data_IF_277862404152
#
_entry.id   IF_277862404152
#
_cell.length_a   1.000
_cell.length_b   1.000
_cell.length_c   1.000
_cell.angle_alpha   90.00
_cell.angle_beta   90.00
_cell.angle_gamma   90.00
#
_symmetry.space_group_name_H-M   'P 1'
#
loop_
_entity.id
_entity.type
_entity.pdbx_description
1 polymer ?
#
# COMPACT_ATOMS: atom_id res chain seq x y z
N UNK A 1 22.94 32.86 -4.51
CA UNK A 1 24.39 33.25 -5.09
C UNK A 1 24.57 32.62 -6.81
N UNK A 2 25.11 33.38 -7.36
CA UNK A 2 25.18 34.18 -9.38
C UNK A 2 25.24 32.93 -9.86
N UNK A 3 24.86 32.80 -10.74
CA UNK A 3 24.55 31.49 -11.44
C UNK A 3 25.42 31.97 -13.09
N UNK A 4 26.61 32.67 -13.18
CA UNK A 4 26.94 32.93 -14.26
C UNK A 4 27.03 31.90 -15.42
N UNK A 5 27.42 33.02 -16.36
CA UNK A 5 26.94 31.83 -18.03
C UNK A 5 27.98 30.91 -18.28
N UNK A 6 28.90 31.07 -17.24
CA UNK A 6 29.83 29.32 -17.44
C UNK A 6 29.35 28.49 -16.85
N UNK A 7 28.37 28.48 -15.80
CA UNK A 7 27.84 27.24 -14.89
C UNK A 7 26.58 26.69 -15.78
N UNK A 8 26.03 27.86 -16.56
CA UNK A 8 24.95 27.45 -17.57
C UNK A 8 25.52 26.54 -18.71
N UNK A 9 27.04 27.05 -19.30
CA UNK A 9 27.22 26.24 -20.65
C UNK A 9 28.14 24.95 -20.29
N UNK A 10 28.33 24.46 -18.80
CA UNK A 10 29.01 23.18 -18.09
C UNK A 10 27.64 22.67 -17.94
N UNK A 11 26.37 22.57 -17.63
CA UNK A 11 25.78 22.07 -17.23
C UNK A 11 25.04 21.63 -18.99
N UNK A 12 24.84 22.55 -19.78
CA UNK A 12 24.41 22.03 -21.13
C UNK A 12 25.05 21.09 -21.73
N UNK A 13 26.16 21.63 -21.44
CA UNK A 13 27.46 20.68 -22.12
C UNK A 13 27.39 19.31 -21.06
N UNK A 14 27.11 18.86 -20.01
CA UNK A 14 26.79 18.02 -19.13
C UNK A 14 25.59 17.42 -19.40
N UNK A 15 24.45 17.66 -19.34
CA UNK A 15 23.18 17.38 -20.19
C UNK A 15 23.23 17.30 -21.27
N UNK A 16 23.92 17.74 -22.53
CA UNK A 16 23.85 16.81 -23.58
C UNK A 16 24.48 15.60 -23.56
N UNK A 17 25.77 14.92 -22.86
CA UNK A 17 26.40 14.01 -22.61
C UNK A 17 25.57 12.52 -21.92
N UNK A 18 24.91 13.04 -21.18
CA UNK A 18 24.23 12.44 -20.05
C UNK A 18 22.55 12.08 -21.38
N UNK A 19 22.26 12.68 -22.04
CA UNK A 19 20.83 12.76 -22.71
C UNK A 19 21.62 11.73 -23.92
N UNK A 20 22.82 11.69 -24.25
CA UNK A 20 22.98 10.78 -25.24
C UNK A 20 24.26 9.46 -25.37
N UNK A 21 23.96 9.08 -24.05
CA UNK A 21 24.32 7.54 -23.18
C UNK A 21 23.80 6.23 -23.93
N UNK A 22 22.85 6.32 -25.00
CA UNK A 22 22.46 5.60 -26.03
C UNK A 22 22.76 5.03 -26.70
N UNK A 23 24.61 5.03 -27.24
CA UNK A 23 25.67 4.95 -28.06
C UNK A 23 25.68 2.97 -27.70
N UNK A 24 25.72 2.86 -26.82
CA UNK A 24 25.75 1.57 -26.24
C UNK A 24 24.84 0.06 -26.43
N UNK A 25 24.99 0.23 -27.93
CA UNK A 25 24.12 -0.97 -28.11
C UNK A 25 23.35 -2.12 -27.18
N UNK A 26 24.30 -2.52 -26.39
CA UNK A 26 23.67 -3.38 -25.00
C UNK A 26 22.71 -2.76 -24.11
N UNK A 27 22.46 -1.57 -24.23
CA UNK A 27 21.84 -0.94 -22.79
C UNK A 27 20.40 -0.52 -23.42
N UNK A 28 19.80 -0.51 -24.95
CA UNK A 28 18.50 -0.62 -25.35
C UNK A 28 17.83 -1.95 -25.24
N UNK A 29 18.80 -2.72 -25.53
CA UNK A 29 18.17 -4.08 -25.45
C UNK A 29 17.61 -4.67 -24.12
N UNK A 30 18.89 -3.89 -23.03
CA UNK A 30 18.29 -4.60 -21.86
C UNK A 30 17.09 -3.36 -21.28
N UNK A 31 16.83 -2.48 -21.59
CA UNK A 31 15.40 -2.03 -21.52
C UNK A 31 14.22 -2.74 -21.80
N UNK A 32 14.75 -3.11 -22.99
CA UNK A 32 13.40 -3.78 -23.68
C UNK A 32 12.90 -5.15 -22.70
N UNK A 33 13.99 -5.60 -22.37
CA UNK A 33 14.68 -6.62 -21.27
C UNK A 33 13.73 -6.73 -19.69
N UNK A 34 13.25 -5.18 -19.19
CA UNK A 34 12.87 -4.92 -18.33
C UNK A 34 11.26 -5.40 -18.17
N UNK A 35 11.23 -5.17 -18.98
CA UNK A 35 9.58 -5.29 -18.96
C UNK A 35 9.21 -6.78 -19.63
N UNK A 36 10.28 -8.19 -20.14
CA UNK A 36 10.08 -8.79 -20.62
C UNK A 36 9.11 -10.17 -19.33
N UNK A 37 8.21 -10.77 -19.49
CA UNK A 37 7.99 -11.63 -19.21
C UNK A 37 8.70 -12.90 -18.98
N UNK A 38 9.14 -13.14 -17.72
CA UNK A 38 10.53 -13.92 -17.92
C UNK A 38 10.35 -14.83 -16.61
N UNK A 39 8.87 -14.28 -15.63
CA UNK A 39 8.82 -15.11 -14.19
C UNK A 39 7.64 -16.21 -14.53
N UNK A 40 8.82 -17.39 -14.29
CA UNK A 40 7.21 -18.58 -15.42
C UNK A 40 6.10 -18.58 -13.99
N UNK A 41 4.94 -18.82 -14.62
CA UNK A 41 4.00 -19.24 -13.73
C UNK A 41 3.62 -20.05 -12.65
N UNK A 42 4.52 -21.12 -12.51
CA UNK A 42 4.33 -22.15 -11.31
C UNK A 42 5.46 -21.36 -10.27
N UNK A 43 6.21 -20.00 -10.10
CA UNK A 43 6.80 -19.55 -9.38
C UNK A 43 5.88 -18.25 -8.42
N UNK A 44 5.22 -17.55 -9.71
CA UNK A 44 4.17 -16.76 -9.27
C UNK A 44 3.15 -17.74 -8.35
N UNK A 45 2.63 -18.57 -8.83
CA UNK A 45 1.54 -19.79 -7.86
C UNK A 45 1.99 -19.65 -6.48
N UNK A 46 3.74 -20.25 -6.56
CA UNK A 46 4.16 -20.54 -5.39
C UNK A 46 4.02 -19.90 -4.43
N UNK A 47 4.17 -18.61 -4.82
CA UNK A 47 4.55 -16.78 -4.04
C UNK A 47 2.82 -17.16 -2.95
N UNK A 48 1.43 -17.07 -4.33
CA UNK A 48 0.69 -16.94 -3.74
C UNK A 48 0.31 -17.91 -2.52
N UNK A 49 0.63 -19.20 -3.06
CA UNK A 49 0.14 -20.19 -2.27
C UNK A 49 1.27 -20.12 -0.78
N UNK A 50 2.29 -20.16 -0.91
CA UNK A 50 3.11 -20.28 0.26
C UNK A 50 2.72 -19.27 1.35
N UNK A 51 2.10 -17.73 0.44
CA UNK A 51 1.46 -16.84 1.30
C UNK A 51 0.37 -17.16 1.94
N UNK A 52 -0.39 -18.18 1.71
CA UNK A 52 -1.26 -18.49 2.20
C UNK A 52 -0.95 -19.78 3.01
N UNK A 53 0.05 -20.71 2.79
CA UNK A 53 0.60 -21.79 3.89
C UNK A 53 0.66 -20.78 5.19
N UNK A 54 1.45 -20.15 4.59
CA UNK A 54 2.14 -19.03 6.11
C UNK A 54 1.26 -18.37 6.76
N UNK A 55 -0.29 -17.51 6.33
CA UNK A 55 -1.04 -17.21 7.01
C UNK A 55 -1.93 -18.56 7.46
N UNK A 56 -1.99 -19.26 7.41
CA UNK A 56 -2.73 -20.22 8.14
C UNK A 56 -1.36 -21.20 9.46
N UNK A 57 -0.25 -21.08 9.11
CA UNK A 57 0.72 -21.67 10.06
C UNK A 57 0.51 -20.52 11.28
N UNK A 58 0.67 -19.51 11.18
CA UNK A 58 0.53 -17.97 12.23
C UNK A 58 -0.90 -18.03 12.44
N UNK A 59 -1.81 -18.50 12.14
CA UNK A 59 -3.58 -18.24 12.65
C UNK A 59 -3.17 -19.54 13.25
N UNK A 60 -2.68 -20.69 13.14
CA UNK A 60 -2.80 -21.86 14.13
C UNK A 60 -1.96 -21.52 15.39
N UNK A 61 -0.88 -21.02 15.35
CA UNK A 61 0.32 -21.22 16.04
C UNK A 61 -0.29 -19.92 17.01
N UNK A 62 -0.89 -18.79 16.42
CA UNK A 62 -1.50 -17.71 17.54
C UNK A 62 -2.58 -18.85 17.92
N UNK A 63 -4.01 -18.74 17.81
CA UNK A 63 -4.87 -19.46 17.93
C UNK A 63 -4.19 -21.04 19.71
N UNK A 64 -3.34 -21.53 19.12
CA UNK A 64 -2.40 -22.57 20.42
C UNK A 64 -2.19 -21.14 21.20
N UNK A 65 -1.16 -20.57 20.86
CA UNK A 65 -0.94 -19.53 21.99
C UNK A 65 -1.47 -19.01 23.33
N UNK A 66 -3.06 -18.87 22.14
CA UNK A 66 -4.15 -17.75 22.71
C UNK A 66 -4.64 -18.81 23.87
N UNK A 67 -4.90 -20.02 23.30
CA UNK A 67 -5.90 -21.15 24.19
C UNK A 67 -4.77 -21.60 25.37
N UNK A 68 -3.78 -21.70 24.91
CA UNK A 68 -2.79 -22.31 26.00
C UNK A 68 -2.45 -21.06 27.25
N UNK A 69 -2.57 -20.05 26.92
CA UNK A 69 -1.65 -18.94 27.71
C UNK A 69 -2.62 -18.43 28.18
N UNK A 70 -3.54 -17.91 27.68
CA UNK A 70 -4.80 -16.79 27.98
C UNK A 70 -6.05 -17.59 28.32
N UNK A 71 -6.24 -18.79 28.52
CA UNK A 71 -7.30 -19.62 28.32
C UNK A 71 -8.63 -18.71 27.47
N UNK A 72 -8.64 -18.40 26.50
CA UNK A 72 -10.07 -17.81 25.82
C UNK A 72 -10.54 -18.86 25.36
N UNK A 73 -11.61 -18.27 25.66
CA UNK A 73 -12.68 -19.81 24.81
C UNK A 73 -13.33 -18.66 23.57
N UNK A 74 -13.25 -19.41 22.91
CA UNK A 74 -13.40 -18.82 21.46
C UNK A 74 -15.15 -18.83 21.31
N UNK A 75 -15.45 -17.46 21.86
CA UNK A 75 -16.83 -17.16 20.86
C UNK A 75 -16.78 -15.96 19.91
N UNK A 76 -17.73 -15.92 19.03
CA UNK A 76 -18.24 -14.94 17.94
C UNK A 76 -17.84 -13.61 17.98
N UNK A 77 -18.09 -12.89 19.12
CA UNK A 77 -17.36 -11.63 19.64
C UNK A 77 -16.44 -11.53 19.71
N UNK A 78 -15.85 -12.42 20.47
CA UNK A 78 -13.86 -12.48 20.69
C UNK A 78 -13.53 -12.45 19.28
N UNK A 79 -13.99 -13.29 18.49
CA UNK A 79 -13.42 -13.71 16.89
C UNK A 79 -13.63 -12.11 16.38
N UNK A 80 -14.48 -11.59 16.24
CA UNK A 80 -14.72 -9.70 15.82
C UNK A 80 -13.73 -8.33 16.52
N UNK A 81 -13.53 -9.37 17.86
CA UNK A 81 -13.08 -8.10 18.96
C UNK A 81 -11.46 -8.42 18.92
N UNK A 82 -11.13 -9.76 19.21
CA UNK A 82 -9.86 -9.85 19.32
C UNK A 82 -9.84 -9.52 20.64
N UNK A 83 -10.82 -9.59 21.74
CA UNK A 83 -10.85 -9.66 23.04
C UNK A 83 -10.54 -8.08 23.72
N UNK A 84 -10.33 -7.22 22.46
CA UNK A 84 -10.52 -5.89 23.01
C UNK A 84 -8.70 -5.21 23.85
N UNK A 85 -8.18 -6.42 23.45
CA UNK A 85 -7.25 -6.04 24.31
C UNK A 85 -5.42 -6.04 23.47
N UNK A 86 -5.43 -5.43 22.63
CA UNK A 86 -4.41 -5.86 21.65
C UNK A 86 -4.04 -4.42 21.99
N UNK A 87 -2.45 -4.48 21.30
CA UNK A 87 -1.26 -3.64 21.80
C UNK A 87 -1.23 -2.35 20.70
N UNK A 88 -0.65 -1.37 21.37
CA UNK A 88 -0.44 0.09 19.85
C UNK A 88 0.37 -0.16 18.85
N UNK A 89 1.54 -1.80 19.21
CA UNK A 89 2.58 -1.58 18.31
C UNK A 89 1.59 -3.01 17.10
N UNK A 90 0.86 -3.93 17.21
CA UNK A 90 -0.14 -4.69 16.66
C UNK A 90 -1.38 -3.81 15.99
N UNK A 91 -1.65 -2.97 16.35
CA UNK A 91 -2.86 -1.96 15.95
C UNK A 91 -2.38 -1.02 15.02
N UNK A 92 -1.03 -0.40 15.45
CA UNK A 92 0.00 -0.07 14.32
C UNK A 92 0.43 -0.67 13.28
N UNK A 93 0.92 -1.40 13.60
CA UNK A 93 1.01 -2.49 12.62
C UNK A 93 -0.14 -3.37 11.12
N UNK A 94 -1.17 -3.12 12.09
CA UNK A 94 -2.37 -3.41 11.08
C UNK A 94 -2.80 -2.74 10.18
N UNK A 95 -2.82 -1.55 10.66
CA UNK A 95 -2.81 -0.20 10.26
C UNK A 95 -2.05 0.00 8.69
N UNK A 96 -0.63 0.23 9.35
CA UNK A 96 0.12 -0.28 8.31
C UNK A 96 0.26 -1.21 7.03
N UNK A 97 -0.84 -2.44 7.25
CA UNK A 97 -0.97 -3.53 6.12
C UNK A 97 -1.73 -3.02 5.55
N UNK A 98 -3.52 -2.89 6.29
CA UNK A 98 -4.26 -2.94 5.56
C UNK A 98 -4.48 -0.84 4.72
N UNK A 99 -3.68 -0.27 4.94
CA UNK A 99 -3.01 1.09 4.03
C UNK A 99 -2.26 0.79 3.00
N UNK A 100 -1.31 -0.31 3.15
CA UNK A 100 -0.85 -0.67 2.11
C UNK A 100 -1.35 -1.56 1.00
N UNK A 101 -1.57 -0.65 0.53
CA UNK A 101 -2.39 -0.87 -1.23
C UNK A 101 -1.28 -1.30 -1.90
N UNK A 102 -1.77 -2.21 -3.51
CA UNK A 102 -0.97 -2.28 -4.81
C UNK A 102 -0.49 -0.74 -4.84
N UNK A 103 -2.31 -0.13 -4.90
CA UNK A 103 -1.67 1.07 -5.23
C UNK A 103 -0.35 2.02 -4.67
N UNK A 104 -0.68 1.83 -3.53
CA UNK A 104 0.31 2.34 -2.69
C UNK A 104 2.05 2.48 -2.77
N UNK A 105 1.94 1.32 -3.51
CA UNK A 105 3.59 1.28 -4.18
C UNK A 105 3.97 1.34 -5.71
N UNK A 106 2.53 1.30 -6.14
CA UNK A 106 2.39 1.94 -7.80
C UNK A 106 2.09 3.13 -8.46
N UNK A 107 0.90 3.41 -7.69
CA UNK A 107 0.65 5.00 -7.93
C UNK A 107 1.05 5.99 -7.51
N UNK A 108 2.20 5.87 -6.28
CA UNK A 108 3.05 6.69 -5.46
C UNK A 108 4.29 6.67 -6.77
N UNK A 109 4.87 6.06 -6.84
CA UNK A 109 6.27 6.43 -7.63
C UNK A 109 5.47 6.79 -9.53
N UNK A 110 4.35 6.49 -9.95
CA UNK A 110 3.51 6.91 -10.99
C UNK A 110 3.67 8.55 -10.80
N UNK A 111 2.81 8.90 -9.55
CA UNK A 111 2.39 10.58 -9.54
C UNK A 111 4.26 11.02 -9.12
N UNK A 112 4.89 10.23 -8.96
CA UNK A 112 6.51 10.93 -8.72
C UNK A 112 7.31 11.19 -9.81
N UNK A 113 6.64 9.87 -10.99
CA UNK A 113 7.65 10.27 -12.20
C UNK A 113 6.91 11.78 -12.69
N UNK A 114 5.14 11.57 -12.41
CA UNK A 114 4.79 13.12 -13.16
C UNK A 114 5.62 14.38 -12.87
N UNK A 115 5.81 14.67 -11.30
CA UNK A 115 6.13 15.36 -10.32
C UNK A 115 7.19 15.71 -9.74
N UNK A 116 7.87 14.77 -9.82
CA UNK A 116 8.91 14.77 -8.74
C UNK A 116 8.75 14.44 -7.33
N UNK A 117 9.48 14.82 -6.53
CA UNK A 117 9.31 14.65 -5.01
C UNK A 117 7.90 14.95 -4.28
N UNK A 118 7.64 15.91 -5.03
CA UNK A 118 6.28 16.48 -4.86
C UNK A 118 4.99 15.36 -4.60
N UNK A 119 5.37 14.42 -5.60
CA UNK A 119 4.04 13.31 -5.84
C UNK A 119 4.06 12.05 -4.71
N UNK A 120 4.86 11.48 -4.46
CA UNK A 120 4.96 10.58 -3.86
C UNK A 120 4.82 11.89 -2.52
N UNK A 121 5.28 12.76 -1.68
CA UNK A 121 5.16 13.47 -0.92
C UNK A 121 3.59 13.32 -0.22
N UNK A 122 3.26 13.81 -1.66
CA UNK A 122 1.44 14.63 -1.18
C UNK A 122 0.45 13.22 -1.47
N UNK A 123 0.74 12.23 -1.51
CA UNK A 123 0.36 10.93 -1.78
C UNK A 123 0.53 10.41 -0.58
N UNK A 124 1.58 10.35 0.28
CA UNK A 124 2.26 9.88 1.58
C UNK A 124 1.24 10.86 2.82
N UNK A 125 1.51 12.33 2.44
CA UNK A 125 1.08 13.26 3.39
C UNK A 125 -0.55 12.97 3.10
N UNK A 126 -0.77 13.24 2.20
CA UNK A 126 -2.41 13.55 2.27
C UNK A 126 -3.66 12.15 2.61
N UNK A 127 -2.54 10.78 2.59
CA UNK A 127 -3.39 9.72 3.31
C UNK A 127 -3.11 9.67 5.15
N UNK A 128 -2.13 10.45 5.29
CA UNK A 128 -1.60 10.37 6.66
C UNK A 128 -2.59 10.50 7.57
N UNK A 129 -3.17 11.75 6.96
CA UNK A 129 -3.81 12.99 7.42
C UNK A 129 -4.83 11.94 8.28
N UNK A 130 -5.79 11.97 7.33
CA UNK A 130 -7.10 10.54 7.67
C UNK A 130 -6.54 9.87 8.91
N UNK A 131 -5.98 9.06 9.04
CA UNK A 131 -5.15 8.29 9.88
C UNK A 131 -5.04 8.70 11.24
N UNK A 132 -4.50 9.97 11.30
CA UNK A 132 -3.70 10.63 12.32
C UNK A 132 -5.50 11.13 13.43
N UNK A 133 -6.55 12.13 12.26
CA UNK A 133 -7.79 12.53 12.67
C UNK A 133 -8.56 11.13 13.17
N UNK A 134 -8.54 9.72 12.65
CA UNK A 134 -9.19 9.01 12.94
C UNK A 134 -8.94 8.78 14.24
N UNK A 135 -7.41 8.48 14.95
CA UNK A 135 -7.18 8.19 16.30
C UNK A 135 -8.03 8.80 17.14
N UNK A 136 -8.55 10.45 17.06
CA UNK A 136 -9.18 11.07 17.63
C UNK A 136 -10.72 10.38 18.11
N UNK A 137 -11.38 9.70 16.69
CA UNK A 137 -12.58 9.67 16.94
C UNK A 137 -12.56 8.41 17.36
N UNK A 138 -11.61 7.24 17.05
CA UNK A 138 -11.40 5.85 17.57
C UNK A 138 -11.52 6.26 19.02
N UNK A 139 -10.90 7.05 20.04
CA UNK A 139 -11.14 6.73 21.14
C UNK A 139 -12.56 7.65 21.89
N UNK A 140 -12.72 7.76 20.92
CA UNK A 140 -14.22 8.75 21.76
C UNK A 140 -15.43 7.38 21.52
N UNK A 141 -15.58 6.40 20.28
CA UNK A 141 -15.93 5.51 20.25
C UNK A 141 -15.31 4.26 21.37
N UNK A 142 -14.66 4.05 21.93
CA UNK A 142 -14.26 3.26 23.05
C UNK A 142 -14.74 3.76 24.34
N UNK A 143 -14.17 5.18 24.54
CA UNK A 143 -15.16 5.96 25.56
C UNK A 143 -16.45 5.98 25.72
N UNK A 144 -17.17 6.42 24.41
CA UNK A 144 -18.91 6.55 24.62
C UNK A 144 -19.52 5.49 24.57
N UNK A 145 -19.09 4.38 23.51
CA UNK A 145 -19.54 3.40 22.88
C UNK A 145 -18.94 2.11 23.46
N UNK A 146 -18.50 1.44 24.80
CA UNK A 146 -17.63 0.85 24.46
C UNK A 146 -18.07 -0.49 24.17
N UNK A 147 -19.09 -1.08 23.99
CA UNK A 147 -20.01 -2.25 23.75
C UNK A 147 -20.28 -1.78 21.93
N UNK A 148 -19.69 -1.56 21.56
CA UNK A 148 -19.92 -1.58 20.16
C UNK A 148 -19.17 -2.46 19.13
N UNK A 149 -19.48 -2.78 18.41
CA UNK A 149 -18.91 -3.87 17.38
C UNK A 149 -18.40 -3.50 16.32
N UNK A 150 -19.70 -2.72 15.70
CA UNK A 150 -19.12 -1.95 14.48
C UNK A 150 -19.84 -0.40 14.96
N UNK A 151 -19.20 0.70 13.82
CA UNK A 151 -19.61 1.99 13.92
C UNK A 151 -20.79 2.27 13.73
N UNK A 152 -21.49 1.48 12.81
CA UNK A 152 -22.91 1.39 12.51
C UNK A 152 -23.69 1.26 13.79
N UNK A 153 -23.71 0.92 14.46
CA UNK A 153 -24.19 0.40 16.13
C UNK A 153 -24.82 1.82 16.36
N UNK A 154 -23.64 2.71 16.96
CA UNK A 154 -23.46 3.96 17.39
C UNK A 154 -24.15 4.67 16.28
N UNK A 155 -24.40 4.73 14.87
CA UNK A 155 -25.04 5.85 14.30
C UNK A 155 -26.40 5.42 14.41
N UNK A 156 -27.07 4.27 14.64
CA UNK A 156 -28.35 3.60 14.80
C UNK A 156 -28.99 4.42 16.61
N UNK A 157 -27.57 4.04 17.19
CA UNK A 157 -28.22 4.35 18.69
C UNK A 157 -28.47 6.00 18.49
N UNK A 158 -27.88 6.71 17.90
CA UNK A 158 -27.93 7.97 17.74
C UNK A 158 -28.52 9.13 17.15
N UNK A 159 -28.83 8.19 15.66
CA UNK A 159 -29.78 8.81 14.94
C UNK A 159 -31.10 8.09 14.17
N UNK A 160 -30.81 6.57 14.67
CA UNK A 160 -31.98 6.23 14.39
C UNK A 160 -31.94 4.90 13.33
N UNK A 161 -32.97 4.22 12.72
CA UNK A 161 -32.58 3.18 11.54
C UNK A 161 -32.92 4.00 10.42
N UNK A 162 -33.19 5.08 9.93
CA UNK A 162 -32.95 5.53 8.94
C UNK A 162 -31.40 5.94 8.69
N UNK A 163 -31.06 6.77 9.50
CA UNK A 163 -29.48 6.70 9.43
C UNK A 163 -28.41 5.56 9.50
N UNK A 164 -28.68 4.51 10.13
CA UNK A 164 -28.29 3.55 10.00
C UNK A 164 -28.17 2.56 9.22
N UNK A 165 -29.62 2.22 8.55
CA UNK A 165 -29.58 1.79 6.89
C UNK A 165 -28.66 2.53 5.74
N UNK A 166 -28.91 3.85 5.90
CA UNK A 166 -27.91 4.58 4.89
C UNK A 166 -26.74 4.74 4.89
N UNK A 167 -26.44 4.47 5.90
CA UNK A 167 -24.64 4.37 6.41
C UNK A 167 -23.83 3.41 6.13
N UNK A 168 -25.20 1.48 6.84
CA UNK A 168 -24.73 0.43 6.07
C UNK A 168 -24.99 0.16 4.36
N UNK A 169 -25.48 0.67 3.67
CA UNK A 169 -25.42 0.84 2.31
C UNK A 169 -23.64 1.46 2.03
N UNK A 170 -23.63 3.02 2.69
CA UNK A 170 -21.96 3.39 1.87
C UNK A 170 -20.90 2.31 2.71
N UNK A 171 -20.85 2.42 3.88
CA UNK A 171 -19.87 0.77 4.63
C UNK A 171 -19.99 -0.13 3.49
N UNK A 172 -21.00 -0.87 3.18
CA UNK A 172 -20.95 -2.07 1.96
C UNK A 172 -20.37 -1.44 0.57
N UNK A 173 -20.68 -0.52 0.49
CA UNK A 173 -20.46 0.72 -1.60
C UNK A 173 -18.46 0.72 -0.71
N UNK A 174 -18.46 1.27 0.03
CA UNK A 174 -16.99 1.44 0.07
C UNK A 174 -16.05 -0.05 0.22
N UNK A 175 -16.38 -0.96 1.07
CA UNK A 175 -15.63 -2.22 1.14
C UNK A 175 -15.49 -2.92 0.04
N UNK A 176 -17.11 -2.40 -0.71
CA UNK A 176 -16.72 -3.15 -2.08
C UNK A 176 -16.00 -2.42 -3.48
N UNK A 177 -16.45 -0.83 -3.26
CA UNK A 177 -14.75 -0.63 -3.97
C UNK A 177 -13.70 -0.70 -3.65
N UNK A 178 -13.39 -0.66 -2.47
CA UNK A 178 -11.88 -1.04 -1.58
C UNK A 178 -11.62 -2.53 -2.10
N UNK A 179 -12.18 -3.35 -1.93
CA UNK A 179 -11.85 -4.98 -2.33
C UNK A 179 -12.00 -5.36 -3.85
N UNK A 180 -12.46 -4.35 -4.44
CA UNK A 180 -12.74 -4.42 -6.24
C UNK A 180 -11.05 -3.97 -6.93
N UNK A 181 -10.79 -2.28 -6.09
CA UNK A 181 -9.81 -2.45 -6.63
C UNK A 181 -8.13 -2.82 -5.93
N UNK A 182 -8.59 -3.79 -5.03
CA UNK A 182 -7.34 -4.28 -4.49
C UNK A 182 -7.34 -5.44 -5.75
N UNK A 183 -8.17 -6.11 -5.84
CA UNK A 183 -8.58 -7.49 -6.88
C UNK A 183 -7.75 -6.89 -8.32
N UNK A 184 -8.14 -5.86 -8.69
CA UNK A 184 -8.03 -5.43 -10.14
C UNK A 184 -6.20 -5.24 -10.10
N UNK A 185 -5.95 -4.22 -9.09
CA UNK A 185 -4.91 -3.54 -9.31
C UNK A 185 -3.82 -5.14 -8.75
N UNK A 186 -4.00 -6.25 -7.88
CA UNK A 186 -3.19 -7.20 -8.00
C UNK A 186 -3.26 -7.94 -9.15
N UNK A 187 -4.19 -8.32 -9.76
CA UNK A 187 -4.39 -9.08 -11.03
C UNK A 187 -3.40 -8.70 -12.04
N UNK A 188 -3.44 -7.61 -12.60
CA UNK A 188 -2.84 -6.79 -13.12
C UNK A 188 -1.11 -6.44 -13.17
N UNK A 189 -1.24 -6.29 -11.91
CA UNK A 189 0.86 -6.34 -11.96
C UNK A 189 0.65 -7.82 -12.10
N UNK A 190 -0.02 -9.21 -11.50
CA UNK A 190 0.73 -10.43 -11.55
C UNK A 190 0.36 -10.96 -13.05
N UNK A 191 -0.24 -10.39 -13.76
CA UNK A 191 -0.20 -10.61 -15.39
C UNK A 191 0.41 -9.97 -16.28
N UNK A 192 1.08 -9.07 -15.55
CA UNK A 192 1.92 -8.37 -16.28
C UNK A 192 3.69 -8.54 -15.43
N UNK A 193 3.51 -9.52 -15.01
CA UNK A 193 4.80 -9.83 -14.56
C UNK A 193 5.44 -11.62 -14.92
N UNK A 194 4.15 -12.05 -14.88
CA UNK A 194 4.10 -13.65 -15.27
C UNK A 194 3.41 -13.85 -16.58
N UNK A 195 4.53 -15.11 -17.22
CA UNK A 195 4.41 -15.54 -18.57
C UNK A 195 2.69 -16.38 -18.45
N UNK A 196 2.07 -16.29 -19.37
CA UNK A 196 1.05 -16.93 -19.31
C UNK A 196 -0.56 -17.06 -18.31
N UNK A 197 -0.16 -15.89 -17.40
CA UNK A 197 -1.11 -15.69 -16.28
C UNK A 197 -1.93 -15.10 -17.07
N UNK A 198 -3.10 -16.07 -16.59
CA UNK A 198 -4.54 -14.94 -16.99
C UNK A 198 -5.13 -13.85 -16.07
N UNK A 199 -5.80 -12.93 -16.80
CA UNK A 199 -6.19 -11.99 -14.98
C UNK A 199 -6.96 -13.06 -14.25
N UNK A 200 -8.56 -13.94 -15.02
CA UNK A 200 -9.28 -14.60 -14.15
C UNK A 200 -8.55 -15.47 -13.48
N UNK A 201 -7.55 -16.08 -14.00
CA UNK A 201 -6.55 -17.00 -12.83
C UNK A 201 -6.14 -16.41 -11.77
N UNK A 202 -5.39 -15.32 -11.70
CA UNK A 202 -4.76 -14.82 -10.49
C UNK A 202 -5.73 -14.07 -10.12
N UNK A 203 -6.81 -13.76 -10.28
CA UNK A 203 -8.03 -13.21 -9.22
C UNK A 203 -8.49 -14.10 -8.53
N UNK A 204 -8.86 -15.67 -9.28
CA UNK A 204 -9.32 -16.61 -8.35
C UNK A 204 -8.25 -17.13 -7.37
N UNK A 205 -7.21 -17.04 -7.81
CA UNK A 205 -6.06 -17.53 -6.92
C UNK A 205 -5.57 -16.40 -5.90
N UNK A 206 -5.73 -14.98 -6.00
CA UNK A 206 -6.14 -14.49 -4.91
C UNK A 206 -7.23 -14.82 -3.69
N UNK A 207 -8.13 -14.60 -4.39
CA UNK A 207 -9.81 -15.37 -3.81
C UNK A 207 -9.55 -16.24 -2.47
N UNK A 208 -8.89 -17.58 -3.43
CA UNK A 208 -8.54 -18.49 -2.81
C UNK A 208 -7.36 -18.21 -1.61
N UNK A 209 -6.56 -18.21 -1.56
CA UNK A 209 -5.91 -17.55 -0.60
C UNK A 209 -6.55 -16.66 0.45
N UNK A 210 -6.60 -15.56 0.23
CA UNK A 210 -7.60 -14.53 0.64
C UNK A 210 -8.85 -15.54 1.77
N UNK A 211 -9.72 -16.32 1.29
CA UNK A 211 -10.68 -17.01 1.57
C UNK A 211 -10.23 -18.36 2.36
N UNK A 212 -8.74 -18.77 2.61
CA UNK A 212 -8.23 -19.42 3.52
C UNK A 212 -7.38 -18.55 4.76
N UNK A 213 -6.72 -16.92 4.65
CA UNK A 213 -6.20 -16.96 5.51
C UNK A 213 -7.58 -16.42 6.43
N UNK A 214 -8.80 -15.76 5.85
CA UNK A 214 -10.05 -15.70 6.66
C UNK A 214 -10.43 -16.67 7.29
N UNK A 215 -10.68 -17.85 6.65
CA UNK A 215 -11.35 -18.98 7.50
C UNK A 215 -10.61 -19.67 8.33
N UNK A 216 -9.28 -19.42 8.29
CA UNK A 216 -8.64 -20.09 9.63
C UNK A 216 -7.97 -18.96 10.63
N UNK A 217 -7.81 -18.00 10.59
CA UNK A 217 -7.92 -16.32 11.23
C UNK A 217 -9.17 -16.41 11.95
N UNK A 218 -8.99 -15.55 13.30
CA UNK A 218 -9.74 -14.39 13.69
C UNK A 218 -9.13 -13.46 13.62
N UNK A 219 -9.57 -12.64 14.32
CA UNK A 219 -9.39 -10.61 13.98
C UNK A 219 -8.00 -10.67 14.65
N UNK A 220 -7.86 -11.50 16.05
CA UNK A 220 -7.09 -10.70 16.53
C UNK A 220 -5.61 -11.87 16.21
N UNK A 221 -5.56 -12.83 15.33
CA UNK A 221 -4.58 -13.85 14.43
C UNK A 221 -4.45 -13.09 13.26
N UNK A 222 -5.42 -11.83 12.67
CA UNK A 222 -5.04 -11.38 11.65
C UNK A 222 -4.73 -10.11 11.96
N UNK A 223 -3.99 -9.83 13.08
CA UNK A 223 -3.19 -8.44 13.35
C UNK A 223 -1.98 -9.06 13.52
N UNK A 224 -1.84 -10.38 14.00
CA UNK A 224 -0.37 -11.18 13.86
C UNK A 224 0.52 -11.20 12.81
N UNK A 225 -0.40 -11.87 11.78
CA UNK A 225 -0.04 -12.03 10.38
C UNK A 225 0.14 -10.58 9.76
N UNK A 226 -0.68 -9.45 10.08
CA UNK A 226 -0.51 -8.17 9.51
C UNK A 226 0.78 -7.54 10.12
N UNK A 227 1.15 -8.15 11.46
CA UNK A 227 2.71 -7.72 12.07
C UNK A 227 4.06 -8.56 11.00
N UNK A 228 3.99 -9.91 10.83
CA UNK A 228 5.20 -10.26 10.32
C UNK A 228 4.95 -10.12 8.44
N UNK A 229 3.77 -9.90 8.30
CA UNK A 229 3.83 -9.35 6.51
C UNK A 229 3.88 -7.82 6.12
N UNK A 230 4.12 -7.00 7.40
CA UNK A 230 4.18 -5.24 6.94
C UNK A 230 5.87 -5.31 7.56
N UNK A 231 6.23 -6.52 8.46
CA UNK A 231 7.65 -5.77 8.75
C UNK A 231 8.58 -6.19 7.63
N UNK A 232 7.96 -7.66 6.75
CA UNK A 232 8.32 -8.33 5.94
C UNK A 232 8.50 -7.09 4.57
N UNK A 233 7.77 -6.75 4.41
CA UNK A 233 7.31 -5.76 3.53
C UNK A 233 8.48 -3.82 3.60
N UNK A 234 8.16 -3.82 4.81
CA UNK A 234 9.19 -2.69 5.03
C UNK A 234 10.84 -2.98 4.89
N UNK A 235 11.08 -4.33 5.16
CA UNK A 235 12.64 -5.11 4.62
C UNK A 235 12.74 -4.95 3.32
N UNK A 236 11.50 -5.42 2.55
CA UNK A 236 12.08 -5.28 1.23
C UNK A 236 11.82 -3.39 0.65
N UNK A 237 11.29 -2.21 0.95
CA UNK A 237 11.30 -1.47 0.64
C UNK A 237 13.09 -0.75 1.06
N UNK A 238 13.31 -0.74 2.45
CA UNK A 238 14.76 -0.73 2.79
C UNK A 238 15.61 -1.14 2.15
N UNK A 239 15.67 -2.92 1.62
CA UNK A 239 16.91 -3.35 0.81
C UNK A 239 16.29 -2.85 -0.79
N UNK A 240 15.80 -2.12 -1.32
CA UNK A 240 15.41 -1.76 -2.34
C UNK A 240 16.22 -0.42 -1.89
N UNK A 241 15.74 0.57 -1.22
CA UNK A 241 16.23 1.95 -0.81
C UNK A 241 17.98 1.61 -0.42
N UNK A 242 18.70 0.65 0.41
CA UNK A 242 20.10 0.48 0.02
C UNK A 242 20.76 0.32 -0.96
N UNK A 243 19.61 -0.36 -1.99
CA UNK A 243 20.12 -0.96 -3.55
C UNK A 243 20.19 0.35 -4.51
N UNK A 244 19.63 1.41 -4.28
CA UNK A 244 19.29 2.16 -4.46
C UNK A 244 20.10 3.48 -4.30
N UNK A 245 20.81 4.19 -3.25
CA UNK A 245 22.38 4.60 -2.95
C UNK A 245 23.85 3.76 -3.06
N UNK A 246 23.55 2.53 -2.98
CA UNK A 246 24.87 1.56 -2.93
C UNK A 246 24.96 1.06 -4.69
N UNK A 247 24.27 1.48 -5.50
CA UNK A 247 24.88 1.00 -6.80
C UNK A 247 26.18 0.85 -7.16
N UNK A 248 26.89 -0.10 -7.31
CA UNK A 248 27.87 -0.72 -7.55
C UNK A 248 27.82 -1.74 -9.14
N UNK A 249 27.48 -1.15 -10.06
CA UNK A 249 27.60 -1.39 -11.22
C UNK A 249 29.51 -1.60 -11.65
N UNK A 250 30.07 -2.76 -11.89
CA UNK A 250 31.24 -3.05 -12.06
C UNK A 250 31.59 -2.71 -13.41
N UNK A 251 30.95 -2.26 -14.70
CA UNK A 251 31.30 -2.10 -15.39
C UNK A 251 31.78 -0.53 -15.93
N UNK A 252 33.20 -0.59 -16.26
CA UNK A 252 33.94 0.67 -16.47
C UNK A 252 33.15 1.84 -17.12
N UNK A 253 32.06 1.45 -17.75
CA UNK A 253 30.95 2.52 -18.39
C UNK A 253 29.70 2.53 -17.83
N UNK A 254 29.59 1.96 -17.08
CA UNK A 254 27.86 2.29 -16.60
C UNK A 254 27.81 3.99 -16.01
N UNK A 255 26.53 4.47 -16.78
CA UNK A 255 26.19 5.91 -15.94
C UNK A 255 25.73 5.69 -14.66
N UNK A 256 25.61 4.52 -13.75
CA UNK A 256 24.79 4.95 -12.98
C UNK A 256 25.78 4.61 -11.16
N UNK A 257 27.10 5.20 -11.32
CA UNK A 257 28.34 4.53 -10.99
C UNK A 257 28.00 5.49 -9.32
N UNK A 258 27.32 6.19 -9.21
CA UNK A 258 26.70 7.23 -7.80
C UNK A 258 25.54 8.06 -7.93
N UNK A 259 25.05 8.25 -6.75
CA UNK A 259 23.77 9.00 -6.50
C UNK A 259 23.95 10.31 -7.54
N UNK A 260 25.52 10.70 -7.54
CA UNK A 260 25.77 12.35 -8.05
C UNK A 260 25.25 12.52 -9.80
N UNK A 261 25.39 11.03 -10.17
CA UNK A 261 25.26 10.54 -11.53
C UNK A 261 24.11 10.76 -12.02
N UNK A 262 22.80 10.16 -10.99
CA UNK A 262 21.74 10.02 -10.89
C UNK A 262 20.98 11.14 -10.82
N UNK A 263 21.31 12.09 -9.62
CA UNK A 263 21.41 13.43 -9.72
C UNK A 263 21.51 14.36 -10.84
N UNK A 264 22.55 14.46 -11.43
CA UNK A 264 22.71 15.08 -12.24
C UNK A 264 21.67 14.67 -13.60
N UNK A 265 21.45 13.74 -13.59
CA UNK A 265 20.84 13.31 -15.24
C UNK A 265 19.03 13.67 -15.02
N UNK A 266 18.50 13.53 -13.84
CA UNK A 266 17.55 13.98 -13.27
C UNK A 266 17.25 15.74 -13.28
N UNK A 267 18.58 15.98 -13.03
CA UNK A 267 18.58 17.85 -13.17
C UNK A 267 18.14 18.15 -14.57
N UNK A 268 19.11 17.19 -15.54
CA UNK A 268 18.98 17.50 -16.96
C UNK A 268 18.26 18.05 -17.29
N UNK A 269 16.79 17.08 -16.94
CA UNK A 269 15.65 16.97 -17.40
C UNK A 269 14.67 17.55 -17.80
N UNK A 270 13.59 17.88 -18.72
CA UNK A 270 12.53 18.97 -18.79
C UNK A 270 11.96 18.18 -17.87
N UNK A 271 11.19 19.23 -16.85
CA UNK A 271 9.84 18.79 -15.79
C UNK A 271 8.65 19.24 -15.99
N UNK A 272 7.67 19.50 -15.58
CA UNK A 272 6.34 19.93 -15.80
C UNK A 272 6.50 21.37 -14.88
N UNK A 273 6.03 22.19 -15.94
CA UNK A 273 6.14 23.53 -15.45
C UNK A 273 5.27 24.35 -13.73
N UNK A 274 4.92 23.22 -14.04
CA UNK A 274 3.86 23.66 -12.39
C UNK A 274 5.25 23.44 -11.45
N UNK A 275 6.09 22.10 -11.69
CA UNK A 275 7.33 22.52 -10.95
C UNK A 275 7.93 23.86 -10.43
N UNK A 276 7.82 23.71 -9.25
CA UNK A 276 9.08 25.26 -8.92
C UNK A 276 10.65 25.11 -9.50
N UNK A 277 11.11 26.09 -10.19
CA UNK A 277 12.29 26.19 -11.11
C UNK A 277 12.42 24.59 -11.75
N UNK A 278 11.41 24.32 -12.41
CA UNK A 278 11.43 23.14 -13.75
C UNK A 278 12.80 22.27 -12.79
N UNK A 279 12.51 21.45 -11.84
CA UNK A 279 13.07 20.81 -10.98
C UNK A 279 12.48 19.91 -10.36
N UNK A 280 12.42 18.27 -10.72
CA UNK A 280 12.42 16.79 -9.79
C UNK A 280 12.31 17.13 -8.69
N UNK A 281 13.23 17.80 -8.00
CA UNK A 281 13.86 17.78 -6.59
C UNK A 281 12.94 18.90 -5.97
N UNK A 282 12.23 19.24 -6.06
CA UNK A 282 11.08 20.33 -6.05
C UNK A 282 9.72 19.86 -5.14
N UNK A 283 9.82 20.49 -3.69
CA UNK A 283 8.21 19.60 -3.24
C UNK A 283 7.25 20.11 -3.62
N UNK A 284 7.29 21.98 -4.23
CA UNK A 284 6.64 23.07 -4.58
C UNK A 284 6.03 22.14 -5.95
N UNK A 285 5.08 21.82 -5.91
CA UNK A 285 4.33 21.52 -7.20
C UNK A 285 3.13 21.63 -7.70
N UNK A 286 2.79 22.47 -8.50
CA UNK A 286 1.22 23.06 -7.96
C UNK A 286 0.18 22.14 -8.13
N UNK A 287 0.49 21.12 -9.45
CA UNK A 287 -0.04 20.17 -9.59
C UNK A 287 -0.54 18.78 -8.93
N UNK A 288 1.15 18.64 -8.54
CA UNK A 288 1.80 18.32 -6.81
C UNK A 288 0.09 18.00 -5.74
N UNK A 289 0.44 19.37 -5.39
CA UNK A 289 -0.55 20.12 -4.60
C UNK A 289 -2.40 19.74 -4.50
N UNK A 290 -2.40 19.53 -5.84
CA UNK A 290 -3.59 19.73 -6.27
C UNK A 290 -4.01 18.16 -6.69
N UNK A 291 -2.96 17.47 -7.15
CA UNK A 291 -3.48 15.68 -6.39
C UNK A 291 -3.37 15.77 -5.26
N UNK A 292 -2.68 16.01 -4.27
CA UNK A 292 -3.02 16.20 -2.63
C UNK A 292 -3.95 16.45 -1.89
N UNK A 293 -4.53 17.23 -2.52
CA UNK A 293 -5.98 17.70 -2.18
C UNK A 293 -7.17 16.76 -2.24
N UNK A 294 -7.11 16.48 -3.44
CA UNK A 294 -7.86 15.24 -4.34
C UNK A 294 -7.98 14.33 -3.66
N UNK A 295 -6.78 13.77 -3.72
CA UNK A 295 -6.40 12.42 -2.59
C UNK A 295 -6.78 12.73 -1.31
N UNK A 296 -6.78 13.65 -0.24
CA UNK A 296 -7.15 14.03 1.25
C UNK A 296 -8.17 13.46 0.89
N UNK A 297 -9.70 14.34 -0.17
CA UNK A 297 -10.69 14.82 0.09
C UNK A 297 -11.48 13.30 0.14
N UNK A 298 -10.66 12.64 -0.75
CA UNK A 298 -11.22 11.16 -1.86
C UNK A 298 -11.15 10.15 -0.38
N UNK A 299 -9.53 10.19 0.13
CA UNK A 299 -9.78 9.35 1.65
C UNK A 299 -10.43 9.94 2.67
N UNK A 300 -11.16 10.41 2.87
CA UNK A 300 -11.77 10.53 4.33
C UNK A 300 -12.96 9.91 4.03
N UNK A 301 -13.69 9.49 3.13
CA UNK A 301 -14.45 8.56 2.77
C UNK A 301 -14.33 7.00 2.95
N UNK A 302 -12.91 6.89 2.12
CA UNK A 302 -12.48 5.37 2.39
C UNK A 302 -11.99 5.11 3.90
N UNK A 303 -11.54 5.64 4.68
CA UNK A 303 -11.21 5.65 6.31
C UNK A 303 -12.29 5.78 6.62
N UNK A 304 -13.05 6.60 7.24
CA UNK A 304 -14.33 7.05 7.98
C UNK A 304 -15.77 6.25 7.91
N UNK A 305 -15.87 5.62 6.72
CA UNK A 305 -17.36 5.05 6.30
C UNK A 305 -16.76 3.07 6.30
N UNK A 306 -15.59 2.88 6.11
CA UNK A 306 -14.92 1.98 5.97
C UNK A 306 -14.79 0.57 7.68
N UNK A 307 -15.71 -0.38 7.84
CA UNK A 307 -15.70 -0.57 9.04
C UNK A 307 -14.17 -1.65 9.48
N UNK A 308 -13.30 -1.63 8.54
CA UNK A 308 -12.16 -2.47 8.52
C UNK A 308 -11.41 -1.38 9.85
N UNK A 309 -11.12 0.08 9.28
CA UNK A 309 -10.52 0.78 10.58
C UNK A 309 -11.28 1.19 11.70
N UNK A 310 -12.51 0.70 11.93
CA UNK A 310 -13.32 0.92 12.94
C UNK A 310 -12.98 -0.50 13.63
N UNK A 311 -12.77 -1.67 13.37
CA UNK A 311 -12.78 -2.88 13.95
C UNK A 311 -11.33 -2.81 14.22
N UNK A 312 -10.26 -2.03 14.01
CA UNK A 312 -9.04 -2.07 14.64
C UNK A 312 -8.99 -0.77 15.72
N UNK A 313 -9.82 0.07 15.57
CA UNK A 313 -10.72 0.67 17.11
C UNK A 313 -10.65 0.06 18.20
N UNK A 314 -11.90 -0.74 18.07
CA UNK A 314 -12.61 -1.81 18.71
C UNK A 314 -11.37 -3.13 19.29
N UNK A 315 -10.63 -3.50 18.41
CA UNK A 315 -9.38 -4.44 19.19
C UNK A 315 -8.52 -3.89 20.21
N UNK A 316 -8.43 -2.34 19.82
CA UNK A 316 -7.32 -2.07 20.94
C UNK A 316 -7.59 -2.05 21.88
N UNK A 317 -6.36 -1.36 22.90
CA UNK A 317 -6.93 -1.30 24.41
C UNK A 317 -7.50 0.24 24.41
N UNK A 318 -7.75 1.07 24.65
CA UNK A 318 -8.12 2.62 24.55
C UNK A 318 -6.94 4.16 24.64
N UNK A 319 -5.96 3.56 25.64
CA UNK A 319 -4.94 4.24 25.53
C UNK A 319 -3.97 3.83 24.18
N UNK A 320 -3.89 2.98 24.37
CA UNK A 320 -3.23 2.17 23.19
C UNK A 320 -3.67 2.30 21.82
N UNK A 321 -4.78 2.35 21.68
CA UNK A 321 -5.31 2.56 20.18
C UNK A 321 -4.87 3.97 19.59
N UNK A 322 -4.95 5.04 19.85
CA UNK A 322 -4.77 6.33 20.13
C UNK A 322 -3.36 5.99 19.37
N UNK A 323 -2.65 5.95 20.39
CA UNK A 323 -1.11 5.41 20.10
C UNK A 323 -0.53 5.08 18.50
N UNK A 324 -1.05 3.60 18.33
CA UNK A 324 -1.15 2.51 17.35
C UNK A 324 -1.94 3.52 16.10
N UNK A 325 -2.92 3.98 15.92
CA UNK A 325 -3.04 5.19 14.90
C UNK A 325 -1.98 5.75 14.85
N UNK A 326 -1.64 6.51 15.20
CA UNK A 326 -1.00 7.80 15.27
C UNK A 326 0.69 7.64 14.35
N UNK A 327 1.13 6.26 15.20
CA UNK A 327 2.41 5.39 14.83
C UNK A 327 1.75 5.15 13.99
N UNK A 328 0.92 4.50 13.47
CA UNK A 328 0.31 3.72 12.19
C UNK A 328 0.06 4.58 10.29
N UNK A 329 0.04 6.00 11.18
CA UNK A 329 0.10 6.73 10.05
C UNK A 329 1.13 7.35 9.73
N UNK A 330 1.95 7.75 10.94
CA UNK A 330 3.81 8.26 10.50
C UNK A 330 4.35 6.53 10.01
N UNK A 331 4.36 6.02 10.43
CA UNK A 331 5.12 4.86 9.52
C UNK A 331 4.66 4.10 8.38
N UNK A 332 3.31 4.35 8.06
CA UNK A 332 2.74 4.45 6.77
C UNK A 332 3.43 5.31 6.30
N UNK A 333 3.46 6.40 6.45
CA UNK A 333 3.67 7.82 5.20
C UNK A 333 5.53 7.19 4.49
N UNK A 334 6.22 6.33 5.52
CA UNK A 334 7.79 6.24 5.05
C UNK A 334 7.30 5.56 3.84
N UNK A 335 6.17 4.22 3.59
CA UNK A 335 6.24 3.24 2.78
C UNK A 335 6.55 4.11 1.17
N UNK A 336 4.93 4.76 1.17
CA UNK A 336 5.31 5.24 -0.25
C UNK A 336 6.07 6.99 -0.81
N UNK A 337 6.13 7.43 0.45
CA UNK A 337 7.49 8.38 0.18
C UNK A 337 8.27 7.85 -0.28
N UNK A 338 9.34 6.79 0.60
CA UNK A 338 10.24 6.54 0.05
C UNK A 338 10.72 5.65 -0.83
N UNK A 339 9.51 4.27 -1.09
CA UNK A 339 9.64 3.84 -2.24
C UNK A 339 9.05 4.52 -3.63
N UNK A 340 8.16 5.32 -3.08
CA UNK A 340 7.89 6.12 -4.93
C UNK A 340 8.83 7.22 -5.30
N UNK A 341 9.41 7.70 -4.01
CA UNK A 341 10.90 8.52 -4.35
C UNK A 341 11.90 7.44 -5.14
N UNK A 342 12.23 6.45 -5.01
CA UNK A 342 13.13 5.88 -5.12
C UNK A 342 13.06 5.09 -6.35
N UNK A 343 11.87 4.59 -6.79
CA UNK A 343 11.40 4.29 -8.62
C UNK A 343 10.92 5.36 -9.13
N UNK A 344 10.95 6.55 -9.05
CA UNK A 344 10.37 7.89 -9.74
C UNK A 344 11.81 8.14 -9.91
N UNK A 345 12.46 8.47 -9.62
CA UNK A 345 13.54 9.15 -9.67
C UNK A 345 15.39 8.18 -10.79
N UNK A 346 14.88 7.07 -10.36
CA UNK A 346 15.58 5.66 -10.92
C UNK A 346 14.59 5.97 -12.70
N UNK A 347 13.67 5.82 -12.79
CA UNK A 347 12.79 5.98 -13.80
C UNK A 347 13.25 7.28 -14.56
N UNK A 348 12.74 8.37 -14.26
CA UNK A 348 13.41 9.70 -14.84
C UNK A 348 15.00 9.37 -15.11
N UNK A 349 16.14 8.41 -14.36
CA UNK A 349 16.73 9.19 -14.82
C UNK A 349 17.50 7.96 -15.69
N UNK A 350 17.06 6.84 -15.95
CA UNK A 350 16.82 5.90 -17.00
C UNK A 350 16.08 6.37 -18.16
N UNK A 351 15.24 7.37 -18.33
CA UNK A 351 14.49 7.97 -19.26
C UNK A 351 15.37 9.04 -20.02
N UNK A 352 16.34 9.52 -19.08
CA UNK A 352 17.16 10.34 -19.66
C UNK A 352 18.51 10.20 -20.12
N UNK A 353 19.19 8.86 -19.61
CA UNK A 353 19.96 8.63 -19.97
C UNK A 353 19.73 7.41 -21.68
N UNK A 354 18.54 7.12 -21.97
CA UNK A 354 18.01 6.72 -23.18
C UNK A 354 17.17 8.10 -24.28
N UNK A 355 16.99 9.54 -23.64
CA UNK A 355 16.65 10.66 -23.98
C UNK A 355 15.25 10.69 -24.72
N UNK A 356 14.41 9.62 -23.74
CA UNK A 356 13.11 9.29 -24.04
C UNK A 356 12.73 8.66 -22.70
N UNK A 357 11.37 8.81 -22.60
CA UNK A 357 10.40 7.69 -21.41
C UNK A 357 10.35 6.89 -22.30
N UNK A 358 10.79 5.11 -21.77
CA UNK A 358 10.89 4.53 -22.12
C UNK A 358 9.44 2.90 -21.48
N UNK A 359 8.36 4.26 -21.27
CA UNK A 359 7.54 3.58 -20.88
C UNK A 359 5.98 4.29 -21.11
N UNK A 360 5.22 3.74 -21.64
CA UNK A 360 4.09 4.59 -22.21
C UNK A 360 3.45 5.32 -20.87
N UNK A 361 2.27 6.61 -20.88
CA UNK A 361 2.09 7.06 -19.70
C UNK A 361 0.45 6.31 -19.15
N UNK A 362 -0.55 5.00 -20.55
CA UNK A 362 -0.68 4.12 -19.52
C UNK A 362 -0.17 2.99 -18.99
N UNK A 363 1.50 2.90 -19.68
CA UNK A 363 2.03 1.69 -18.75
C UNK A 363 2.54 2.15 -17.57
N UNK A 364 2.71 3.13 -16.96
CA UNK A 364 2.98 3.73 -16.30
C UNK A 364 2.09 3.93 -15.27
N UNK A 365 0.43 4.58 -15.48
CA UNK A 365 -0.92 4.82 -14.58
C UNK A 365 -0.91 3.01 -14.18
N UNK A 366 -0.46 2.13 -15.07
CA UNK A 366 -0.74 0.59 -14.83
C UNK A 366 -0.32 0.01 -13.34
N UNK A 367 0.99 1.04 -13.21
CA UNK A 367 2.71 0.76 -12.35
C UNK A 367 3.14 -0.16 -12.87
N UNK A 368 3.58 -0.27 -14.05
CA UNK A 368 4.58 -0.85 -14.83
C UNK A 368 5.99 -0.17 -14.56
N UNK A 369 6.08 1.25 -14.33
CA UNK A 369 6.91 1.63 -14.13
C UNK A 369 8.50 1.37 -12.69
N UNK A 370 7.54 1.04 -11.36
CA UNK A 370 8.22 0.56 -10.56
C UNK A 370 8.63 -1.23 -10.42
N UNK A 371 7.82 -1.62 -11.67
CA UNK A 371 7.94 -3.36 -11.78
C UNK A 371 9.86 -2.76 -12.97
N UNK A 372 9.27 -2.18 -13.88
CA UNK A 372 10.86 -2.10 -14.34
C UNK A 372 11.93 -1.76 -13.25
N UNK A 373 12.30 -0.93 -12.56
CA UNK A 373 12.81 -0.57 -11.80
C UNK A 373 13.44 -1.48 -10.90
N UNK A 374 12.66 -2.34 -10.37
CA UNK A 374 12.82 -3.56 -9.41
C UNK A 374 13.50 -4.51 -10.73
N UNK A 375 13.51 -4.67 -11.52
CA UNK A 375 13.84 -5.78 -12.37
C UNK A 375 15.25 -5.01 -12.87
N UNK A 376 15.72 -3.34 -12.95
CA UNK A 376 16.69 -2.77 -13.06
C UNK A 376 17.53 -3.52 -11.89
N UNK A 377 17.21 -2.59 -10.65
CA UNK A 377 18.06 -2.71 -9.90
C UNK A 377 18.79 -4.26 -8.71
N UNK A 378 17.76 -5.57 -9.52
CA UNK A 378 17.93 -6.21 -8.84
C UNK A 378 17.65 -8.01 -9.72
N UNK A 379 17.66 -7.69 -11.01
CA UNK A 379 17.28 -8.66 -12.20
C UNK A 379 16.05 -9.74 -12.10
N UNK A 380 15.70 -10.39 -12.23
CA UNK A 380 14.75 -11.49 -12.07
C UNK A 380 14.21 -11.32 -10.84
N UNK A 381 14.99 -11.76 -10.03
CA UNK A 381 14.74 -11.69 -8.24
C UNK A 381 13.77 -10.49 -8.02
N UNK A 382 14.12 -9.39 -8.53
CA UNK A 382 13.71 -8.34 -7.98
C UNK A 382 11.80 -7.99 -8.66
N UNK A 383 11.53 -8.92 -9.74
CA UNK A 383 10.54 -9.10 -10.16
C UNK A 383 9.48 -10.04 -9.22
N UNK A 384 10.22 -11.34 -8.36
CA UNK A 384 9.51 -12.14 -7.61
C UNK A 384 9.50 -11.23 -5.99
N UNK A 385 9.96 -10.32 -5.86
CA UNK A 385 10.06 -9.47 -4.90
C UNK A 385 8.67 -8.75 -4.48
N UNK A 386 8.54 -8.07 -5.67
CA UNK A 386 7.34 -6.51 -6.01
C UNK A 386 5.96 -7.75 -6.42
N UNK A 387 6.16 -9.17 -6.81
CA UNK A 387 5.08 -10.09 -6.75
C UNK A 387 4.80 -10.13 -5.63
N UNK A 388 5.72 -10.43 -4.56
CA UNK A 388 5.15 -10.79 -2.42
C UNK A 388 4.93 -10.36 -2.29
N UNK A 389 5.34 -8.55 -2.31
CA UNK A 389 5.28 -7.48 -1.79
C UNK A 389 3.35 -6.96 -2.25
N UNK A 390 3.51 -7.29 -3.36
CA UNK A 390 1.70 -7.19 -4.11
C UNK A 390 0.70 -8.30 -3.48
N UNK A 391 1.18 -9.71 -3.57
CA UNK A 391 0.43 -10.43 -3.01
C UNK A 391 0.13 -9.91 -1.50
N UNK A 392 1.37 -10.08 -0.40
CA UNK A 392 0.99 -9.39 0.90
C UNK A 392 0.29 -8.52 1.07
N UNK A 393 0.27 -7.92 0.49
CA UNK A 393 -0.21 -5.99 0.27
C UNK A 393 -2.00 -6.38 0.23
N UNK A 394 -2.00 -6.93 -0.80
CA UNK A 394 -3.79 -7.16 -1.57
C UNK A 394 -4.58 -8.31 0.03
N UNK A 395 -3.42 -9.45 0.23
CA UNK A 395 -4.10 -10.45 0.41
C UNK A 395 -4.38 -10.13 2.06
N UNK A 396 -3.73 -9.41 3.06
CA UNK A 396 -3.65 -8.44 4.20
C UNK A 396 -4.86 -7.65 4.17
N UNK A 397 -4.74 -6.54 3.70
CA UNK A 397 -6.28 -5.81 3.14
C UNK A 397 -7.55 -6.50 3.05
N UNK A 398 -7.21 -7.00 1.93
CA UNK A 398 -8.55 -7.82 1.52
C UNK A 398 -9.32 -9.01 2.66
N UNK A 399 -8.03 -9.01 3.27
CA UNK A 399 -8.52 -9.86 4.45
C UNK A 399 -9.18 -9.20 5.54
N UNK A 400 -9.11 -8.12 5.80
CA UNK A 400 -9.67 -7.19 6.42
C UNK A 400 -11.19 -6.62 5.96
N UNK A 401 -10.76 -6.26 5.16
CA UNK A 401 -12.15 -5.63 4.10
C UNK A 401 -13.21 -7.36 4.13
N UNK A 402 -12.81 -8.50 4.42
CA UNK A 402 -13.95 -9.37 4.18
C UNK A 402 -14.45 -9.49 5.75
N UNK A 403 -13.44 -9.16 6.76
CA UNK A 403 -14.29 -8.87 8.13
C UNK A 403 -14.71 -7.75 8.38
N UNK A 404 -14.76 -6.80 7.85
CA UNK A 404 -15.44 -5.85 7.95
C UNK A 404 -16.84 -6.09 7.65
N UNK A 405 -17.27 -6.42 6.12
CA UNK A 405 -18.11 -6.84 5.61
C UNK A 405 -19.12 -7.74 6.42
N UNK A 406 -18.43 -8.89 7.03
CA UNK A 406 -18.93 -9.93 7.43
C UNK A 406 -19.39 -9.26 9.15
N UNK A 407 -19.02 -8.50 9.50
CA UNK A 407 -19.20 -7.81 10.44
C UNK A 407 -20.71 -7.21 10.70
N UNK A 408 -20.29 -5.98 9.63
CA UNK A 408 -21.61 -5.66 9.48
C UNK A 408 -23.08 -6.87 9.12
N UNK A 409 -22.87 -7.42 7.98
CA UNK A 409 -24.14 -8.67 7.95
C UNK A 409 -24.31 -9.13 8.86
N UNK A 410 -23.58 -9.54 10.07
CA UNK A 410 -23.98 -10.14 11.19
C UNK A 410 -24.88 -9.24 12.46
N UNK A 411 -23.94 -8.23 12.80
CA UNK A 411 -24.53 -7.37 13.21
C UNK A 411 -25.51 -5.91 13.06
N UNK A 412 -25.00 -5.51 12.08
CA UNK A 412 -26.03 -4.84 12.12
C UNK A 412 -27.46 -4.57 10.69
N UNK A 413 -27.08 -5.80 9.85
CA UNK A 413 -28.37 -6.35 8.99
C UNK A 413 -29.00 -7.81 9.69
N UNK A 414 -28.16 -8.44 10.00
CA UNK A 414 -28.47 -9.54 10.31
C UNK A 414 -28.91 -9.72 11.58
N UNK A 415 -28.66 -9.46 13.00
CA UNK A 415 -28.85 -9.55 14.36
C UNK A 415 -29.92 -8.28 14.82
N UNK A 416 -30.03 -7.54 14.16
CA UNK A 416 -30.67 -6.17 13.69
C UNK A 416 -31.76 -6.27 13.38
N UNK A 417 -31.94 -6.58 12.10
CA UNK A 417 -33.63 -6.43 11.05
C UNK A 417 -34.44 -8.04 11.21
N UNK A 418 -33.09 -9.11 10.96
CA UNK A 418 -33.49 -10.08 10.29
C UNK A 418 -33.68 -11.33 11.49
N UNK A 419 -32.91 -11.22 12.43
CA UNK A 419 -33.08 -11.98 13.90
C UNK A 419 -33.50 -10.61 15.23
N UNK A 420 -34.54 -10.64 15.27
CA UNK A 420 -35.35 -9.82 16.56
C UNK A 420 -35.26 -10.86 17.56
N UNK A 421 -34.28 -11.45 18.28
CA UNK A 421 -34.48 -11.95 19.10
C UNK A 421 -34.38 -10.42 20.29
N UNK A 422 -36.03 -10.63 20.68
CA UNK A 422 -36.26 -9.37 21.63
C UNK A 422 -35.22 -9.54 23.16
N UNK A 423 -34.61 -9.67 23.25
CA UNK A 423 -33.59 -10.03 24.72
C UNK A 423 -32.16 -8.92 24.68
N UNK A 424 -32.08 -7.96 23.24
CA UNK A 424 -30.90 -7.25 23.40
C UNK A 424 -30.87 -5.44 23.77
N UNK A 425 -32.10 -5.68 23.32
CA UNK A 425 -32.18 -4.02 23.78
C UNK A 425 -32.87 -3.07 25.27
N UNK A 426 -32.65 -3.91 26.07
CA UNK A 426 -32.77 -3.85 27.67
C UNK A 426 -31.33 -3.92 28.22
N UNK A 427 -30.25 -3.08 27.82
CA UNK A 427 -29.46 -2.61 28.88
C UNK A 427 -29.10 -0.97 28.23
#
# INVERSE_FOLDING_TARGET
MATGPIVILLNITLCNLYKNLNSNWGFLNFVDGLLENNIPAWLTVLIILGYGLFSVIISLLCKYYTRVFYNEVETVDTAFTGGGQLSAGLIMTNLVSQWTWAATLLQSSGVGIQYGLSGPLWYASGACIQLIIFSTVSVMLKIRAPGAITFLQVIRARFGTVAHVVFCVFALLTNLIVSSMLMLGASTVLTQMTMGLSVELSALLLVLVIGISVATGNLACTYYISYFTSSALLVCIIAFTIRFFNIHHQEEHDPYKSFDAIYDMIFCRPTDPSNFNSSYFTILSTRGLMFGVVNIIGNFGTVFVDQSYWAASVAAKPSEGVIGFILGGIVWFAIPFTFGTVCSLFYLSIGTALGNDFLTQTQVDSGLAPIAIATFLFGSSGKAVVIAMVVIAVTTTASSEVYAVTSILIYDIYATYMKVSLDYLDC
#
